data_IF_365084909658
#
_entry.id   IF_365084909658
#
_cell.length_a   1.000
_cell.length_b   1.000
_cell.length_c   1.000
_cell.angle_alpha   90.00
_cell.angle_beta   90.00
_cell.angle_gamma   90.00
#
_symmetry.space_group_name_H-M   'P 1'
#
loop_
_entity.id
_entity.type
_entity.pdbx_description
1 polymer ?
#
# COMPACT_ATOMS: atom_id res chain seq x y z
N UNK A 1 40.11 -23.73 5.78
CA UNK A 1 38.98 -24.22 6.57
C UNK A 1 38.88 -22.61 7.64
N UNK A 2 40.00 -21.35 7.54
CA UNK A 2 38.77 -20.76 8.31
C UNK A 2 37.87 -19.94 7.23
N UNK A 3 38.31 -19.99 5.81
CA UNK A 3 37.02 -19.47 5.33
C UNK A 3 35.80 -19.78 5.03
N UNK A 4 36.00 -21.08 5.26
CA UNK A 4 34.57 -21.65 5.63
C UNK A 4 34.09 -21.94 6.78
N UNK A 5 34.96 -21.52 7.84
CA UNK A 5 34.22 -21.08 9.34
C UNK A 5 33.92 -19.93 9.29
N UNK A 6 34.75 -18.74 8.58
CA UNK A 6 33.84 -17.31 8.46
C UNK A 6 32.85 -17.80 7.68
N UNK A 7 32.25 -18.35 6.36
CA UNK A 7 31.50 -18.43 5.84
C UNK A 7 29.81 -18.90 6.78
N UNK A 8 30.42 -19.98 7.65
CA UNK A 8 29.36 -20.84 8.34
C UNK A 8 29.07 -19.29 9.25
N UNK A 9 30.07 -18.74 9.92
CA UNK A 9 29.43 -17.96 11.08
C UNK A 9 28.70 -16.82 10.61
N UNK A 10 29.06 -16.34 9.30
CA UNK A 10 27.81 -15.49 8.91
C UNK A 10 26.77 -16.00 8.25
N UNK A 11 26.32 -17.37 7.89
CA UNK A 11 25.06 -18.02 7.74
C UNK A 11 24.46 -18.36 8.72
N UNK A 12 24.99 -18.19 10.37
CA UNK A 12 24.91 -18.43 11.39
C UNK A 12 23.99 -16.92 12.36
N UNK A 13 24.82 -16.26 11.55
CA UNK A 13 24.33 -14.72 11.67
C UNK A 13 22.27 -14.49 11.63
N UNK A 14 22.54 -14.92 9.99
CA UNK A 14 20.91 -14.75 9.49
C UNK A 14 19.95 -15.27 10.05
N UNK A 15 20.09 -16.77 10.65
CA UNK A 15 19.24 -17.25 11.14
C UNK A 15 18.65 -16.81 12.41
N UNK A 16 19.15 -15.98 13.59
CA UNK A 16 19.37 -15.67 14.29
C UNK A 16 18.37 -14.16 14.45
N UNK A 17 18.21 -13.86 13.54
CA UNK A 17 17.21 -12.31 12.61
C UNK A 17 16.13 -13.26 12.19
N UNK A 18 15.60 -14.58 11.93
CA UNK A 18 14.52 -15.11 11.39
C UNK A 18 13.38 -14.70 11.99
N UNK A 19 11.97 -13.46 11.59
CA UNK A 19 11.41 -13.38 12.45
C UNK A 19 10.55 -14.94 12.83
N UNK A 20 10.07 -14.98 13.65
CA UNK A 20 8.99 -15.93 14.18
C UNK A 20 7.96 -15.73 13.53
N UNK A 21 7.64 -16.02 12.51
CA UNK A 21 6.40 -16.51 11.66
C UNK A 21 5.40 -17.19 12.83
N UNK A 22 5.00 -16.14 13.76
CA UNK A 22 3.91 -16.99 14.20
C UNK A 22 2.43 -16.66 13.46
N UNK A 23 1.79 -17.62 12.71
CA UNK A 23 0.47 -17.43 12.44
C UNK A 23 -0.62 -17.04 13.48
N UNK A 24 -0.57 -16.02 13.59
CA UNK A 24 -1.84 -15.71 14.45
C UNK A 24 -2.83 -15.80 14.18
N UNK A 25 -3.92 -16.52 13.72
CA UNK A 25 -4.82 -16.62 13.54
C UNK A 25 -5.94 -15.33 13.95
N UNK A 26 -5.13 -13.93 13.82
CA UNK A 26 -5.76 -12.95 13.56
C UNK A 26 -7.21 -12.71 12.66
N UNK A 27 -8.23 -13.33 13.51
CA UNK A 27 -9.32 -12.94 13.66
C UNK A 27 -10.15 -11.55 13.21
N UNK A 28 -10.19 -11.27 12.01
CA UNK A 28 -10.31 -9.80 11.41
C UNK A 28 -11.07 -9.56 12.31
N UNK A 29 -10.29 -8.78 13.05
CA UNK A 29 -11.39 -7.25 13.47
C UNK A 29 -11.02 -6.59 12.47
N UNK A 30 -11.76 -5.51 12.17
CA UNK A 30 -11.67 -4.65 11.25
C UNK A 30 -11.34 -3.90 12.49
N UNK A 31 -9.82 -3.33 11.73
CA UNK A 31 -9.42 -2.16 12.68
C UNK A 31 -10.23 -1.20 12.45
N UNK A 32 -11.04 -0.74 13.72
CA UNK A 32 -11.72 0.49 13.56
C UNK A 32 -11.18 1.57 12.91
N UNK A 33 -11.90 2.03 12.17
CA UNK A 33 -10.69 2.87 11.20
C UNK A 33 -10.64 4.36 12.39
N UNK A 34 -9.44 4.56 12.72
CA UNK A 34 -9.04 6.16 13.29
C UNK A 34 -9.63 7.29 12.87
N UNK A 35 -9.72 7.84 13.35
CA UNK A 35 -10.95 9.18 13.47
C UNK A 35 -10.57 10.20 11.97
N UNK A 36 -9.13 10.38 12.14
CA UNK A 36 -8.38 10.47 10.80
C UNK A 36 -8.67 9.63 9.61
N UNK A 37 -8.82 8.58 9.88
CA UNK A 37 -8.90 7.69 8.72
C UNK A 37 -10.60 7.60 7.94
N UNK A 38 -11.29 7.59 9.46
CA UNK A 38 -12.80 8.38 8.88
C UNK A 38 -12.93 9.40 7.82
N UNK A 39 -12.36 10.62 8.42
CA UNK A 39 -12.20 11.89 7.69
C UNK A 39 -11.96 11.61 6.47
N UNK A 40 -10.76 10.62 6.13
CA UNK A 40 -10.03 10.85 5.21
C UNK A 40 -10.87 9.95 3.67
N UNK A 41 -11.58 8.95 4.59
CA UNK A 41 -12.54 8.09 3.86
C UNK A 41 -13.97 8.75 3.15
N UNK A 42 -14.49 9.88 4.37
CA UNK A 42 -15.54 10.69 3.80
C UNK A 42 -14.98 11.65 2.65
N UNK A 43 -13.73 12.22 2.65
CA UNK A 43 -13.38 12.99 1.60
C UNK A 43 -13.06 12.31 0.15
N UNK A 44 -12.93 11.20 0.00
CA UNK A 44 -12.57 10.17 -1.13
C UNK A 44 -14.37 10.11 -1.51
N UNK A 45 -15.34 10.09 -0.47
CA UNK A 45 -16.60 9.80 -0.98
C UNK A 45 -17.48 10.88 -1.09
N UNK A 46 -16.79 11.87 -0.93
CA UNK A 46 -17.18 13.59 -1.25
C UNK A 46 -16.68 13.47 -2.73
N UNK A 47 -15.62 13.18 -2.79
CA UNK A 47 -15.19 13.51 -4.39
C UNK A 47 -15.43 12.99 -5.38
N UNK A 48 -16.21 11.41 -5.11
CA UNK A 48 -16.50 9.88 -5.72
C UNK A 48 -18.15 10.51 -6.03
N UNK A 49 -18.50 11.22 -5.91
CA UNK A 49 -19.92 11.94 -5.40
C UNK A 49 -19.89 12.98 -6.46
N UNK A 50 -18.74 13.69 -6.27
CA UNK A 50 -18.99 14.80 -7.24
C UNK A 50 -18.51 14.51 -8.70
N UNK A 51 -17.39 13.46 -8.78
CA UNK A 51 -17.15 12.90 -10.31
C UNK A 51 -18.39 12.00 -10.85
N UNK A 52 -18.82 11.44 -10.10
CA UNK A 52 -20.31 10.77 -10.64
C UNK A 52 -21.51 12.09 -10.95
N UNK A 53 -21.71 13.44 -10.22
CA UNK A 53 -22.52 14.82 -10.37
C UNK A 53 -21.86 14.75 -12.29
N UNK A 54 -20.32 14.75 -12.25
CA UNK A 54 -19.98 15.33 -13.48
C UNK A 54 -20.70 14.85 -15.16
N UNK A 55 -20.80 15.80 -15.61
CA UNK A 55 -21.24 15.28 -17.06
C UNK A 55 -19.54 15.46 -17.85
N UNK A 56 -19.95 14.02 -18.99
CA UNK A 56 -18.86 13.83 -19.13
C UNK A 56 -19.25 13.41 -21.02
N UNK A 57 -20.02 14.24 -21.52
CA UNK A 57 -20.44 14.32 -22.78
C UNK A 57 -19.24 15.35 -23.98
N UNK A 58 -19.33 16.30 -23.23
CA UNK A 58 -17.89 17.10 -23.80
C UNK A 58 -16.48 17.31 -23.29
N UNK A 59 -16.28 16.01 -22.56
CA UNK A 59 -14.91 15.73 -22.55
C UNK A 59 -14.05 15.37 -23.47
N UNK A 60 -12.35 15.62 -23.59
CA UNK A 60 -11.61 15.08 -24.19
C UNK A 60 -11.57 13.52 -24.00
N UNK A 61 -10.79 12.32 -24.71
CA UNK A 61 -10.52 11.51 -23.79
C UNK A 61 -9.42 11.60 -23.34
N UNK A 62 -8.53 12.56 -22.78
CA UNK A 62 -7.46 12.52 -22.35
C UNK A 62 -8.24 12.97 -21.10
N UNK A 63 -8.89 13.70 -20.82
CA UNK A 63 -9.52 14.67 -19.54
C UNK A 63 -10.44 13.29 -18.79
N UNK A 64 -11.19 12.39 -19.47
CA UNK A 64 -11.83 11.27 -18.97
C UNK A 64 -10.88 10.20 -18.72
N UNK A 65 -9.73 9.90 -19.09
CA UNK A 65 -8.51 8.86 -18.18
C UNK A 65 -7.92 9.37 -17.68
N UNK A 66 -8.04 10.96 -17.06
CA UNK A 66 -7.58 11.75 -16.20
C UNK A 66 -8.17 11.08 -14.45
N UNK A 67 -9.71 11.56 -14.98
CA UNK A 67 -10.95 11.41 -14.03
C UNK A 67 -11.16 9.66 -13.19
N UNK A 68 -10.54 8.76 -14.57
CA UNK A 68 -10.41 7.55 -14.72
C UNK A 68 -9.26 6.99 -13.82
N UNK A 69 -8.39 7.75 -13.79
CA UNK A 69 -6.95 7.53 -13.05
C UNK A 69 -7.20 8.06 -11.23
N UNK A 70 -7.89 9.14 -11.50
CA UNK A 70 -8.40 9.72 -10.34
C UNK A 70 -9.10 8.71 -9.48
N UNK A 71 -10.68 8.21 -9.90
CA UNK A 71 -11.33 7.12 -9.47
C UNK A 71 -10.68 5.66 -9.01
N UNK A 72 -9.73 5.39 -9.82
CA UNK A 72 -8.68 4.69 -9.53
C UNK A 72 -7.80 4.39 -8.17
N UNK A 73 -7.34 5.51 -7.84
CA UNK A 73 -6.25 6.04 -6.91
C UNK A 73 -7.14 6.12 -5.72
N UNK A 74 -8.29 6.74 -5.68
CA UNK A 74 -8.93 6.86 -4.81
C UNK A 74 -9.52 5.94 -4.40
N UNK A 75 -9.72 4.52 -5.38
CA UNK A 75 -10.30 3.05 -4.77
C UNK A 75 -9.32 2.11 -3.61
N UNK A 76 -7.77 2.64 -4.59
CA UNK A 76 -6.59 1.84 -3.59
C UNK A 76 -6.95 2.49 -2.52
N UNK A 77 -6.56 3.49 -1.67
CA UNK A 77 -6.82 4.64 -1.22
C UNK A 77 -7.73 3.91 0.17
N UNK A 78 -8.95 4.05 -0.47
CA UNK A 78 -10.27 3.39 0.26
C UNK A 78 -10.03 1.74 0.80
N UNK A 79 -9.27 1.02 -0.29
CA UNK A 79 -9.20 -0.03 0.22
C UNK A 79 -8.16 -0.46 0.79
N UNK A 80 -7.02 0.23 1.08
CA UNK A 80 -6.34 0.46 1.93
C UNK A 80 -6.74 0.94 3.38
N UNK A 81 -7.57 1.99 3.92
CA UNK A 81 -8.34 1.92 5.03
C UNK A 81 -9.04 0.89 5.20
N UNK A 82 -9.73 -0.05 4.83
CA UNK A 82 -10.52 -1.02 4.66
C UNK A 82 -10.20 -2.11 5.20
N UNK A 83 -8.81 -2.84 5.91
CA UNK A 83 -8.21 -3.73 6.48
C UNK A 83 -7.17 -4.81 5.39
N UNK A 84 -6.92 -3.86 4.91
CA UNK A 84 -5.71 -4.57 3.83
C UNK A 84 -4.73 -4.13 4.52
N UNK A 85 -3.54 -5.24 4.60
CA UNK A 85 -2.14 -5.09 4.94
C UNK A 85 -1.65 -3.67 4.11
N UNK A 86 -0.90 -2.69 5.12
CA UNK A 86 -0.66 -1.22 4.42
C UNK A 86 0.41 -1.57 3.86
N UNK A 87 0.68 -2.01 2.91
CA UNK A 87 1.88 -1.46 1.53
C UNK A 87 1.49 -0.12 1.84
N UNK A 88 2.09 0.88 2.77
CA UNK A 88 1.94 2.44 2.57
C UNK A 88 2.61 2.80 1.67
N UNK A 89 1.40 3.61 0.21
CA UNK A 89 2.20 4.08 -0.42
C UNK A 89 3.66 5.04 -0.43
N UNK A 90 4.13 5.15 0.64
CA UNK A 90 5.49 5.22 1.27
C UNK A 90 6.37 4.15 0.54
N UNK A 91 5.93 3.18 1.23
CA UNK A 91 6.54 1.71 1.27
C UNK A 91 6.43 1.51 -0.01
N UNK A 92 5.75 1.38 -1.24
CA UNK A 92 6.12 1.20 -2.28
C UNK A 92 6.58 2.26 -2.93
N UNK A 93 6.93 3.52 -3.01
CA UNK A 93 7.90 4.28 -3.27
C UNK A 93 9.37 3.96 -2.69
N UNK A 94 8.92 3.71 -1.74
CA UNK A 94 10.75 3.41 -1.39
C UNK A 94 11.56 2.06 -1.81
N UNK A 95 10.36 1.19 -1.78
CA UNK A 95 10.84 0.06 -2.35
C UNK A 95 11.16 0.03 -3.90
N UNK A 96 10.35 1.12 -4.80
CA UNK A 96 10.55 1.38 -5.82
C UNK A 96 12.14 2.24 -6.17
N UNK A 97 12.62 3.09 -5.39
CA UNK A 97 13.72 3.76 -4.99
C UNK A 97 15.01 3.06 -4.89
N UNK A 98 14.80 2.13 -4.05
CA UNK A 98 15.39 0.91 -3.81
C UNK A 98 15.68 0.22 -5.18
N UNK A 99 14.95 -0.18 -5.96
CA UNK A 99 15.21 -0.91 -6.79
C UNK A 99 15.84 -0.51 -8.06
N UNK A 100 16.02 1.10 -8.33
CA UNK A 100 16.53 1.98 -8.97
C UNK A 100 18.03 2.07 -8.84
N UNK A 101 18.12 2.42 -7.05
CA UNK A 101 19.66 2.66 -6.46
C UNK A 101 20.31 1.14 -6.31
N UNK A 102 19.81 0.17 -6.84
CA UNK A 102 20.37 -1.05 -6.74
C UNK A 102 20.72 -1.39 -7.99
N UNK A 103 19.99 -1.23 -9.27
CA UNK A 103 20.17 -1.63 -10.47
C UNK A 103 20.84 -0.55 -11.23
#
# INVERSE_FOLDING_TARGET
MKKIAYFLSVMFLFTAFAPAAMAKDAKKENPELTAEEQLRLEEINNRVEEIKAMDFADMSKEERKEVKSELREMKKEAKELGGGVYLSVGAIIIILLILILVT
#
